data_IF_799959040851
#
_entry.id   IF_799959040851
#
_cell.length_a   1.000
_cell.length_b   1.000
_cell.length_c   1.000
_cell.angle_alpha   90.00
_cell.angle_beta   90.00
_cell.angle_gamma   90.00
#
_symmetry.space_group_name_H-M   'P 1'
#
loop_
_entity.id
_entity.type
_entity.pdbx_description
1 polymer ?
#
# COMPACT_ATOMS: atom_id res chain seq x y z
N UNK A 1 -7.40 -31.52 -41.84
CA UNK A 1 -7.14 -30.54 -42.86
C UNK A 1 -7.80 -29.33 -42.15
N UNK A 2 -7.43 -27.63 -42.15
CA UNK A 2 -6.35 -27.05 -42.63
C UNK A 2 -5.58 -26.56 -42.05
N UNK A 3 -4.05 -26.87 -41.84
CA UNK A 3 -2.83 -25.86 -41.64
C UNK A 3 -2.79 -24.52 -40.74
N UNK A 4 -2.58 -24.67 -39.43
CA UNK A 4 -1.04 -24.64 -39.18
C UNK A 4 -0.17 -22.95 -39.97
N UNK A 5 -0.56 -21.97 -39.22
CA UNK A 5 0.99 -20.66 -40.03
C UNK A 5 2.14 -20.57 -38.44
N UNK A 6 2.65 -21.06 -38.65
CA UNK A 6 3.72 -21.28 -37.65
C UNK A 6 4.53 -19.81 -38.08
N UNK A 7 4.81 -18.90 -36.96
CA UNK A 7 5.35 -18.20 -37.25
C UNK A 7 7.15 -17.91 -36.70
N UNK A 8 7.79 -18.30 -36.60
CA UNK A 8 9.28 -18.94 -36.40
C UNK A 8 9.75 -17.21 -36.38
N UNK A 9 10.94 -17.04 -35.53
CA UNK A 9 11.63 -15.65 -34.90
C UNK A 9 12.91 -15.42 -35.63
N UNK A 10 12.58 -14.07 -36.00
CA UNK A 10 13.72 -13.62 -37.11
C UNK A 10 14.32 -12.69 -36.09
N UNK A 11 15.74 -12.77 -35.89
CA UNK A 11 16.96 -11.94 -36.09
C UNK A 11 17.07 -11.41 -34.90
N UNK A 12 18.89 -11.47 -34.51
CA UNK A 12 19.89 -11.04 -33.48
C UNK A 12 20.86 -9.94 -33.83
N UNK A 13 20.74 -9.05 -33.06
CA UNK A 13 21.78 -7.95 -32.94
C UNK A 13 22.09 -6.39 -33.34
N UNK A 14 21.80 -5.51 -32.72
CA UNK A 14 23.03 -5.19 -32.63
C UNK A 14 22.66 -3.24 -33.64
N UNK A 15 22.61 -2.62 -32.20
CA UNK A 15 22.98 -1.27 -32.26
C UNK A 15 23.35 -0.48 -31.18
N UNK A 16 23.93 -0.66 -30.62
CA UNK A 16 24.88 0.19 -29.25
C UNK A 16 25.11 1.75 -29.34
N UNK A 17 24.36 3.01 -28.80
CA UNK A 17 25.34 3.91 -28.63
C UNK A 17 24.77 4.65 -29.88
N UNK A 18 23.58 6.07 -29.44
CA UNK A 18 24.00 7.14 -29.38
C UNK A 18 23.06 8.09 -27.92
N UNK A 19 24.47 8.75 -27.39
CA UNK A 19 24.15 9.55 -26.49
C UNK A 19 23.78 11.06 -26.93
N UNK A 20 22.70 11.51 -27.14
CA UNK A 20 22.41 13.02 -27.00
C UNK A 20 21.88 13.39 -25.81
N UNK A 21 22.74 14.89 -25.18
CA UNK A 21 22.51 15.35 -24.02
C UNK A 21 21.19 16.14 -24.52
N UNK A 22 20.18 15.89 -23.53
CA UNK A 22 18.89 16.62 -23.63
C UNK A 22 18.98 17.17 -22.24
N UNK A 23 19.05 18.82 -21.89
CA UNK A 23 19.64 19.88 -20.82
C UNK A 23 19.01 19.31 -19.27
N UNK A 24 20.13 19.50 -18.38
CA UNK A 24 19.32 19.60 -17.03
C UNK A 24 18.31 20.72 -16.59
N UNK A 25 17.11 19.59 -16.90
CA UNK A 25 15.93 20.65 -16.71
C UNK A 25 16.25 21.37 -15.38
N UNK A 26 15.22 22.97 -15.55
CA UNK A 26 15.76 23.85 -14.37
C UNK A 26 15.36 23.13 -13.27
N UNK A 27 16.40 22.86 -12.19
CA UNK A 27 16.41 22.17 -10.99
C UNK A 27 14.69 23.03 -10.06
N UNK A 28 13.78 21.67 -10.38
CA UNK A 28 12.56 22.07 -9.72
C UNK A 28 12.72 22.02 -8.10
N UNK A 29 12.56 23.56 -7.65
CA UNK A 29 12.54 23.89 -6.63
C UNK A 29 11.90 22.95 -5.66
N UNK A 30 11.90 21.71 -5.41
CA UNK A 30 11.37 20.23 -4.77
C UNK A 30 10.99 21.22 -3.73
N UNK A 31 10.38 22.04 -2.89
CA UNK A 31 10.47 21.85 -1.41
C UNK A 31 10.03 20.75 -1.36
N UNK A 32 11.39 20.31 -0.26
CA UNK A 32 10.96 19.09 0.46
C UNK A 32 10.34 19.42 1.55
N UNK A 33 9.13 19.31 1.55
CA UNK A 33 8.51 19.24 2.93
C UNK A 33 9.35 19.01 4.06
N UNK A 34 9.63 19.86 4.97
CA UNK A 34 9.93 19.49 6.54
C UNK A 34 9.22 17.73 6.46
N UNK A 35 9.44 16.67 6.55
CA UNK A 35 8.91 15.69 6.69
C UNK A 35 9.78 15.72 8.29
N UNK A 36 8.78 15.93 9.62
CA UNK A 36 8.68 15.88 10.71
C UNK A 36 9.91 14.73 10.87
N UNK A 37 10.81 14.46 11.56
CA UNK A 37 11.68 13.28 12.33
C UNK A 37 10.48 12.32 12.38
N UNK A 38 9.89 12.10 12.75
CA UNK A 38 8.92 11.34 13.52
C UNK A 38 8.22 10.36 12.26
N UNK A 39 7.76 11.34 11.33
CA UNK A 39 7.35 10.83 10.11
C UNK A 39 8.00 10.33 8.98
N UNK A 40 9.44 10.65 9.16
CA UNK A 40 9.99 9.62 8.14
C UNK A 40 10.35 8.40 9.13
N UNK A 41 10.35 7.93 10.52
CA UNK A 41 10.88 6.87 11.35
C UNK A 41 9.51 6.07 10.98
N UNK A 42 8.18 6.90 11.47
CA UNK A 42 7.28 5.76 11.04
C UNK A 42 6.97 5.42 9.30
N UNK A 43 7.52 5.99 8.60
CA UNK A 43 7.44 5.65 7.26
C UNK A 43 9.14 4.63 7.11
N UNK A 44 9.33 4.79 7.36
CA UNK A 44 10.80 3.90 7.33
C UNK A 44 10.22 2.41 8.46
N UNK A 45 9.57 2.31 9.06
CA UNK A 45 9.18 1.01 9.74
C UNK A 45 8.12 0.71 9.20
N UNK A 46 6.81 1.33 8.40
CA UNK A 46 5.97 0.84 7.78
C UNK A 46 6.42 0.25 6.34
N UNK A 47 7.57 0.61 6.14
CA UNK A 47 8.25 -0.26 4.39
C UNK A 47 9.11 -1.33 4.89
N UNK A 48 9.86 -1.67 6.06
CA UNK A 48 10.11 -2.67 7.10
C UNK A 48 9.27 -3.78 7.28
N UNK A 49 8.30 -3.52 7.58
CA UNK A 49 6.90 -4.59 7.95
C UNK A 49 6.65 -4.68 6.64
N UNK A 50 5.92 -4.08 5.99
CA UNK A 50 6.22 -4.44 4.45
C UNK A 50 7.03 -5.48 3.81
N UNK A 51 8.34 -5.03 3.94
CA UNK A 51 10.05 -6.02 3.42
C UNK A 51 9.38 -7.54 3.96
N UNK A 52 9.37 -7.48 5.95
CA UNK A 52 8.87 -8.77 6.32
C UNK A 52 8.52 -9.33 6.34
N UNK A 53 6.99 -8.68 6.07
CA UNK A 53 5.51 -9.15 5.62
C UNK A 53 5.73 -10.79 4.60
N UNK A 54 6.49 -9.77 3.09
CA UNK A 54 6.72 -10.19 2.10
C UNK A 54 7.35 -11.58 1.98
N UNK A 55 8.37 -11.40 2.95
CA UNK A 55 10.14 -12.62 3.36
C UNK A 55 9.24 -13.81 3.81
N UNK A 56 7.99 -13.54 5.37
CA UNK A 56 7.69 -14.43 5.69
C UNK A 56 6.29 -15.25 4.53
N UNK A 57 5.77 -14.67 3.90
CA UNK A 57 4.93 -14.63 2.97
C UNK A 57 5.28 -16.14 1.72
N UNK A 58 7.00 -15.83 1.76
CA UNK A 58 7.59 -16.61 0.57
C UNK A 58 7.90 -17.57 1.44
N UNK A 59 8.86 -17.84 2.43
CA UNK A 59 9.08 -18.80 3.52
C UNK A 59 7.76 -19.94 3.72
N UNK A 60 6.72 -18.72 3.92
CA UNK A 60 5.68 -20.23 4.62
C UNK A 60 5.28 -20.77 2.87
N UNK A 61 5.08 -20.23 1.75
CA UNK A 61 4.50 -20.28 1.11
C UNK A 61 5.56 -21.33 0.40
N UNK A 62 6.48 -21.53 0.47
CA UNK A 62 7.90 -22.56 -0.35
C UNK A 62 7.96 -23.76 1.15
N UNK A 63 7.27 -23.80 2.13
CA UNK A 63 7.29 -24.66 2.98
C UNK A 63 5.73 -25.39 3.14
N UNK A 64 4.85 -24.76 2.87
CA UNK A 64 3.35 -24.86 2.30
C UNK A 64 3.71 -26.29 0.81
N UNK A 65 3.74 -25.51 -0.19
CA UNK A 65 4.55 -26.37 -1.40
C UNK A 65 4.86 -27.08 -1.08
N UNK A 66 6.21 -27.40 -0.49
CA UNK A 66 7.15 -28.62 -0.52
C UNK A 66 5.98 -29.69 0.65
N UNK A 67 5.69 -29.29 2.01
CA UNK A 67 4.77 -30.15 2.56
C UNK A 67 3.57 -30.60 1.57
N UNK A 68 3.11 -30.19 0.70
CA UNK A 68 1.54 -30.29 0.03
C UNK A 68 2.19 -31.60 -1.06
N UNK A 69 3.38 -30.87 -2.01
CA UNK A 69 4.04 -31.89 -2.46
C UNK A 69 4.51 -33.30 -2.18
N UNK A 70 4.95 -33.63 -0.69
CA UNK A 70 5.35 -34.56 0.12
C UNK A 70 4.58 -35.62 0.31
N UNK A 71 2.82 -35.02 -0.27
CA UNK A 71 1.47 -36.09 0.01
C UNK A 71 1.64 -37.14 -1.11
N UNK A 72 2.54 -36.87 -2.37
CA UNK A 72 2.41 -37.40 -3.42
C UNK A 72 3.40 -38.52 -3.70
N UNK A 73 3.66 -39.46 -2.76
CA UNK A 73 4.51 -40.01 -2.06
C UNK A 73 4.78 -41.22 -3.39
N UNK A 74 4.42 -41.19 -4.28
CA UNK A 74 3.99 -42.23 -5.74
C UNK A 74 4.93 -41.27 -6.72
N UNK A 75 4.89 -40.20 -6.35
CA UNK A 75 5.81 -38.96 -7.93
C UNK A 75 7.26 -39.31 -7.28
N UNK A 76 8.46 -38.97 -8.32
CA UNK A 76 9.45 -38.60 -8.19
C UNK A 76 9.46 -37.43 -7.86
N UNK A 77 10.95 -36.94 -7.29
CA UNK A 77 11.13 -36.04 -6.62
C UNK A 77 11.13 -34.79 -7.65
N UNK A 78 11.53 -34.68 -8.78
CA UNK A 78 11.33 -33.97 -9.35
C UNK A 78 9.67 -33.36 -10.00
N UNK A 79 9.18 -34.11 -9.81
CA UNK A 79 7.56 -33.98 -9.88
C UNK A 79 6.96 -33.08 -9.19
N UNK A 80 7.31 -34.11 -7.68
CA UNK A 80 7.01 -32.96 -6.74
C UNK A 80 7.76 -31.62 -6.35
N UNK A 81 9.04 -31.43 -6.86
CA UNK A 81 9.57 -30.00 -7.21
C UNK A 81 9.01 -28.92 -7.81
N UNK A 82 8.27 -29.83 -9.24
CA UNK A 82 7.66 -28.91 -9.74
C UNK A 82 6.09 -28.44 -9.89
N UNK A 83 5.31 -29.56 -8.60
CA UNK A 83 4.05 -29.14 -8.31
C UNK A 83 4.38 -27.95 -6.80
N UNK A 84 5.31 -28.32 -6.39
CA UNK A 84 5.41 -27.37 -5.13
C UNK A 84 5.44 -25.88 -5.44
N UNK A 85 6.30 -25.70 -6.35
CA UNK A 85 6.77 -24.62 -7.44
C UNK A 85 5.20 -23.95 -7.39
N UNK A 86 4.34 -24.73 -8.24
CA UNK A 86 3.19 -24.46 -9.04
C UNK A 86 2.34 -24.22 -7.96
N UNK A 87 2.20 -24.71 -6.83
CA UNK A 87 1.22 -24.36 -5.19
C UNK A 87 2.01 -23.05 -4.78
N UNK A 88 3.21 -22.86 -4.80
CA UNK A 88 4.11 -21.49 -4.03
C UNK A 88 2.78 -20.44 -4.93
N UNK A 89 2.96 -20.57 -6.35
CA UNK A 89 2.77 -19.28 -7.43
C UNK A 89 1.17 -18.89 -6.73
N UNK A 90 0.54 -20.16 -6.46
CA UNK A 90 -1.15 -20.15 -6.27
C UNK A 90 -1.54 -19.55 -5.09
N UNK A 91 -0.54 -20.09 -4.34
CA UNK A 91 -0.64 -19.60 -2.86
C UNK A 91 -0.56 -18.32 -2.59
N UNK A 92 0.54 -17.92 -3.41
CA UNK A 92 0.97 -16.36 -3.42
C UNK A 92 0.03 -15.38 -4.06
N UNK A 93 -0.84 -15.95 -4.80
CA UNK A 93 -1.59 -15.00 -5.98
C UNK A 93 -3.33 -14.91 -5.09
N UNK A 94 -3.23 -16.02 -4.32
CA UNK A 94 -4.23 -16.02 -3.37
C UNK A 94 -4.10 -15.02 -1.94
N UNK A 95 -3.03 -15.51 -1.56
CA UNK A 95 -3.06 -14.27 -0.53
C UNK A 95 -2.95 -13.02 -0.36
N UNK A 96 -2.53 -12.71 -2.09
CA UNK A 96 -2.32 -11.31 -2.20
C UNK A 96 -3.94 -10.77 -2.80
N UNK A 97 -4.59 -11.60 -2.95
CA UNK A 97 -5.53 -11.23 -3.17
C UNK A 97 -6.60 -11.19 -2.09
N UNK A 98 -6.52 -12.06 -0.99
CA UNK A 98 -6.76 -11.77 0.20
C UNK A 98 -6.17 -10.26 0.68
N UNK A 99 -5.15 -9.86 0.75
CA UNK A 99 -4.69 -9.00 1.71
C UNK A 99 -4.95 -7.57 0.92
N UNK A 100 -5.34 -7.70 -0.57
CA UNK A 100 -5.68 -6.66 -1.48
C UNK A 100 -7.41 -6.24 -0.81
N UNK A 101 -8.17 -7.34 -0.52
CA UNK A 101 -9.73 -7.41 -0.24
C UNK A 101 -9.68 -6.34 1.10
N UNK A 102 -8.77 -7.05 1.76
CA UNK A 102 -8.34 -6.66 3.30
C UNK A 102 -8.47 -4.97 3.29
N UNK A 103 -7.45 -4.82 2.49
CA UNK A 103 -6.87 -3.25 2.55
C UNK A 103 -7.71 -2.34 1.87
N UNK A 104 -8.76 -2.82 0.77
CA UNK A 104 -9.98 -1.90 0.24
C UNK A 104 -11.00 -2.03 1.46
N UNK A 105 -11.35 -3.09 2.21
CA UNK A 105 -12.49 -2.59 3.13
C UNK A 105 -12.00 -1.76 4.24
N UNK A 106 -10.45 -1.76 4.38
CA UNK A 106 -10.12 -1.02 5.33
C UNK A 106 -10.09 0.45 5.06
N UNK A 107 -10.11 0.87 4.50
CA UNK A 107 -9.97 1.74 3.22
C UNK A 107 -11.31 2.45 3.70
N UNK A 108 -12.43 1.71 3.02
CA UNK A 108 -13.81 1.93 2.99
C UNK A 108 -14.40 1.84 4.64
N UNK A 109 -13.96 1.73 5.39
CA UNK A 109 -14.10 1.35 6.74
C UNK A 109 -13.87 2.99 7.07
N UNK A 110 -12.46 3.80 7.07
CA UNK A 110 -11.21 4.46 7.34
C UNK A 110 -12.05 5.94 6.46
N UNK A 111 -12.93 5.65 5.39
CA UNK A 111 -13.36 6.93 4.74
C UNK A 111 -15.05 6.72 5.36
N UNK A 112 -15.50 5.85 5.63
CA UNK A 112 -17.03 6.04 5.78
C UNK A 112 -16.94 6.62 7.42
N UNK A 113 -15.89 5.75 8.49
CA UNK A 113 -15.52 6.38 9.79
C UNK A 113 -15.39 8.07 9.81
N UNK A 114 -14.07 8.15 8.64
CA UNK A 114 -13.71 9.58 8.65
C UNK A 114 -14.66 10.72 8.41
N UNK A 115 -15.67 10.20 7.97
CA UNK A 115 -17.00 11.45 7.84
C UNK A 115 -17.48 11.27 8.93
N UNK A 116 -18.02 10.70 9.29
CA UNK A 116 -18.93 10.55 10.64
C UNK A 116 -18.06 11.31 11.55
N UNK A 117 -16.33 11.11 11.95
CA UNK A 117 -15.70 11.88 12.70
C UNK A 117 -15.93 13.03 12.67
N UNK A 118 -15.25 13.96 11.11
CA UNK A 118 -14.99 14.57 10.80
C UNK A 118 -16.54 15.81 10.76
N UNK A 119 -17.45 15.35 10.59
CA UNK A 119 -19.22 15.91 11.12
C UNK A 119 -18.77 15.87 12.78
N UNK A 120 -18.68 15.22 13.44
CA UNK A 120 -18.78 15.01 14.74
C UNK A 120 -17.98 16.33 15.19
N UNK A 121 -16.58 16.22 14.83
CA UNK A 121 -15.88 16.77 15.53
C UNK A 121 -15.83 18.54 14.53
N UNK A 122 -16.53 18.60 14.10
CA UNK A 122 -16.87 20.10 13.29
C UNK A 122 -18.52 20.52 14.11
N UNK A 123 -18.73 19.89 14.74
CA UNK A 123 -20.24 20.51 15.76
C UNK A 123 -19.87 20.67 17.14
N UNK A 124 -18.39 19.67 17.10
CA UNK A 124 -17.71 19.94 18.59
C UNK A 124 -17.32 21.45 19.08
N UNK A 125 -16.67 21.54 17.93
CA UNK A 125 -15.87 22.71 17.42
C UNK A 125 -16.62 23.77 17.41
N UNK A 126 -17.74 23.87 16.43
CA UNK A 126 -18.54 25.03 16.35
C UNK A 126 -19.69 25.32 17.91
N UNK A 127 -20.05 24.21 18.60
CA UNK A 127 -20.52 24.34 19.67
C UNK A 127 -19.47 24.91 21.23
N UNK A 128 -18.37 24.27 21.44
CA UNK A 128 -16.79 24.93 22.22
C UNK A 128 -16.54 26.19 21.45
N UNK A 129 -16.58 26.74 20.40
CA UNK A 129 -16.87 28.23 20.18
C UNK A 129 -17.94 29.35 20.07
N UNK A 130 -18.83 28.22 20.01
CA UNK A 130 -20.48 29.17 20.30
C UNK A 130 -20.77 29.36 21.71
N UNK A 131 -20.01 28.63 22.82
CA UNK A 131 -20.19 28.42 24.51
C UNK A 131 -19.12 29.48 24.12
N UNK A 132 -18.32 29.68 23.94
CA UNK A 132 -17.02 30.93 24.39
C UNK A 132 -17.51 31.94 24.08
N UNK A 133 -17.87 32.52 22.59
CA UNK A 133 -18.36 33.30 22.27
C UNK A 133 -20.01 34.09 23.05
N UNK A 134 -20.58 33.10 23.64
CA UNK A 134 -21.42 33.57 24.66
C UNK A 134 -20.79 34.00 25.74
N UNK A 135 -20.25 33.24 26.39
CA UNK A 135 -19.17 33.46 27.15
C UNK A 135 -18.75 34.90 27.98
N UNK A 136 -18.06 35.14 26.47
CA UNK A 136 -17.35 36.53 26.32
C UNK A 136 -18.42 38.14 25.93
N UNK A 137 -19.72 37.38 25.48
CA UNK A 137 -20.67 38.02 25.16
C UNK A 137 -21.02 38.28 26.84
N UNK A 138 -21.23 37.69 27.50
CA UNK A 138 -22.17 37.71 28.79
C UNK A 138 -21.07 38.49 29.73
N UNK A 139 -19.94 38.07 29.54
CA UNK A 139 -18.96 38.29 30.56
C UNK A 139 -18.49 40.36 30.18
N UNK A 140 -18.44 40.69 28.71
CA UNK A 140 -18.47 42.02 27.89
C UNK A 140 -20.09 42.74 29.29
N UNK A 141 -21.13 42.39 28.84
CA UNK A 141 -22.19 42.61 29.25
C UNK A 141 -22.34 42.95 30.94
N UNK A 142 -21.78 42.05 31.55
CA UNK A 142 -21.51 41.85 32.95
C UNK A 142 -20.81 43.09 33.64
N UNK A 143 -19.23 43.29 32.43
CA UNK A 143 -18.49 44.21 32.61
C UNK A 143 -19.30 45.74 32.34
N UNK A 144 -19.89 46.06 31.54
CA UNK A 144 -20.73 47.50 31.17
C UNK A 144 -21.46 47.65 32.28
N UNK A 145 -22.09 46.73 32.72
CA UNK A 145 -23.56 46.82 33.69
C UNK A 145 -22.71 47.07 35.36
N UNK A 146 -21.80 46.74 35.52
CA UNK A 146 -20.82 47.12 37.09
C UNK A 146 -19.92 49.02 36.78
N UNK A 147 -20.17 49.40 35.52
CA UNK A 147 -19.57 50.89 35.57
C UNK A 147 -20.44 52.36 35.64
#
# INVERSE_FOLDING_TARGET
MTTQRRREPGDVAGHRAQRDGDAPGPAGCGVRRPHSPAAEVTAGIARLEGYLLVQRARTEAAEAGTAFARRFAWLGPHEQAEIARAFEREYLSVRRRMLRATVARADELRDEYGRRYAFLRRRLVAAVLGLTAAASVVLAVAARGTG
#
